data_IF_669290135565
#
_entry.id   IF_669290135565
#
_cell.length_a   1.000
_cell.length_b   1.000
_cell.length_c   1.000
_cell.angle_alpha   90.00
_cell.angle_beta   90.00
_cell.angle_gamma   90.00
#
_symmetry.space_group_name_H-M   'P 1'
#
loop_
_entity.id
_entity.type
_entity.pdbx_description
1 polymer ?
#
# COMPACT_ATOMS: atom_id res chain seq x y z
N UNK A 1 -92.41 -17.38 17.59
CA UNK A 1 -92.25 -16.07 17.17
C UNK A 1 -90.94 -15.99 16.54
N UNK A 2 -91.00 -16.47 15.72
CA UNK A 2 -90.13 -15.49 14.52
C UNK A 2 -89.45 -14.32 14.45
N UNK A 3 -87.90 -14.23 14.24
CA UNK A 3 -87.75 -12.90 13.01
C UNK A 3 -86.45 -12.99 13.28
N UNK A 4 -85.82 -13.92 12.31
CA UNK A 4 -84.37 -13.66 10.85
C UNK A 4 -84.23 -11.89 10.81
N UNK A 5 -83.40 -11.35 11.11
CA UNK A 5 -83.08 -10.19 9.91
C UNK A 5 -81.52 -11.44 9.26
N UNK A 6 -81.39 -11.94 7.98
CA UNK A 6 -80.50 -11.79 6.84
C UNK A 6 -79.52 -10.50 6.76
N UNK A 7 -78.37 -9.87 7.47
CA UNK A 7 -77.33 -9.17 6.90
C UNK A 7 -76.46 -9.99 6.12
N UNK A 8 -76.40 -10.23 4.97
CA UNK A 8 -75.61 -10.48 4.18
C UNK A 8 -74.32 -9.83 4.09
N UNK A 9 -73.28 -10.32 4.55
CA UNK A 9 -72.08 -9.57 4.79
C UNK A 9 -71.50 -10.11 3.24
N UNK A 10 -71.60 -9.22 2.45
CA UNK A 10 -70.87 -9.49 1.07
C UNK A 10 -69.49 -9.79 1.58
N UNK A 11 -69.01 -11.04 0.91
CA UNK A 11 -67.54 -11.68 1.20
C UNK A 11 -66.86 -10.76 0.30
N UNK A 12 -66.15 -10.21 0.51
CA UNK A 12 -65.20 -9.15 -0.91
C UNK A 12 -64.29 -10.66 -0.76
N UNK A 13 -64.04 -11.10 -2.04
CA UNK A 13 -63.10 -12.15 -2.34
C UNK A 13 -61.81 -11.22 -2.27
N UNK A 14 -60.90 -11.84 -1.02
CA UNK A 14 -59.40 -11.54 -0.76
C UNK A 14 -58.81 -12.14 -2.04
N UNK A 15 -58.33 -11.64 -2.88
CA UNK A 15 -57.62 -12.07 -3.80
C UNK A 15 -56.53 -12.47 -3.25
N UNK A 16 -56.17 -13.46 -3.33
CA UNK A 16 -54.93 -14.46 -3.21
C UNK A 16 -53.74 -14.00 -3.95
N UNK A 17 -52.53 -13.47 -3.13
CA UNK A 17 -51.52 -12.93 -3.13
C UNK A 17 -50.54 -14.16 -3.57
N UNK A 18 -50.49 -14.11 -4.89
CA UNK A 18 -49.54 -15.94 -5.39
C UNK A 18 -48.08 -15.23 -4.57
N UNK A 19 -47.94 -16.21 -3.63
CA UNK A 19 -46.85 -16.52 -2.92
C UNK A 19 -46.04 -17.53 -3.08
N UNK A 20 -45.09 -18.04 -3.22
CA UNK A 20 -44.17 -18.96 -3.83
C UNK A 20 -44.01 -20.01 -2.53
N UNK A 21 -43.98 -21.16 -2.21
CA UNK A 21 -44.00 -21.86 -1.52
C UNK A 21 -42.43 -21.32 -1.00
N UNK A 22 -42.72 -21.44 1.16
CA UNK A 22 -41.52 -21.17 1.81
C UNK A 22 -41.10 -21.95 1.67
N UNK A 23 -40.64 -23.36 1.04
CA UNK A 23 -39.08 -23.61 0.92
C UNK A 23 -38.11 -23.15 -0.47
N UNK A 24 -38.72 -22.00 -1.23
CA UNK A 24 -37.77 -21.87 -2.44
C UNK A 24 -36.58 -20.58 -1.48
N UNK A 25 -37.46 -19.88 -0.56
CA UNK A 25 -36.65 -18.91 0.20
C UNK A 25 -34.87 -20.04 0.10
N UNK A 26 -34.70 -20.84 1.04
CA UNK A 26 -33.79 -21.86 0.88
C UNK A 26 -33.18 -22.06 -0.32
N UNK A 27 -33.33 -22.38 -0.83
CA UNK A 27 -33.37 -22.92 -2.62
C UNK A 27 -32.75 -21.28 -3.25
N UNK A 28 -33.09 -20.78 -3.13
CA UNK A 28 -32.62 -18.90 -3.53
C UNK A 28 -31.64 -18.78 -2.97
N UNK A 29 -31.19 -18.55 -1.19
CA UNK A 29 -30.07 -18.49 -1.19
C UNK A 29 -28.97 -19.62 -1.31
N UNK A 30 -29.49 -20.92 -1.18
CA UNK A 30 -28.34 -21.66 -1.66
C UNK A 30 -27.95 -21.31 -3.17
N UNK A 31 -28.77 -21.35 -4.30
CA UNK A 31 -28.21 -20.04 -5.32
C UNK A 31 -27.33 -19.51 -5.46
N UNK A 32 -27.72 -18.44 -4.31
CA UNK A 32 -27.14 -17.16 -4.41
C UNK A 32 -26.01 -17.17 -3.93
N UNK A 33 -25.70 -18.35 -3.09
CA UNK A 33 -24.07 -18.66 -2.45
C UNK A 33 -23.39 -19.43 -3.50
N UNK A 34 -23.90 -20.11 -4.26
CA UNK A 34 -23.00 -21.14 -5.03
C UNK A 34 -22.97 -20.24 -5.78
N UNK A 35 -23.55 -19.28 -6.79
CA UNK A 35 -23.17 -17.99 -7.66
C UNK A 35 -21.92 -16.94 -7.57
N UNK A 36 -22.01 -16.83 -6.30
CA UNK A 36 -21.31 -16.07 -5.70
C UNK A 36 -19.68 -16.84 -5.39
N UNK A 37 -19.95 -17.95 -4.91
CA UNK A 37 -18.33 -18.81 -4.91
C UNK A 37 -17.80 -19.21 -6.19
N UNK A 38 -18.75 -19.55 -7.10
CA UNK A 38 -18.36 -20.05 -8.66
C UNK A 38 -17.61 -18.50 -8.96
N UNK A 39 -18.28 -17.24 -8.93
CA UNK A 39 -17.61 -15.86 -9.23
C UNK A 39 -16.36 -15.71 -8.64
N UNK A 40 -16.23 -15.86 -7.33
CA UNK A 40 -15.22 -15.73 -7.15
C UNK A 40 -13.95 -16.58 -7.42
N UNK A 41 -14.38 -17.70 -7.32
CA UNK A 41 -13.48 -19.00 -8.00
C UNK A 41 -13.13 -18.39 -9.30
N UNK A 42 -13.44 -18.05 -10.21
CA UNK A 42 -12.96 -16.97 -11.21
C UNK A 42 -12.39 -16.23 -11.18
N UNK A 43 -12.72 -15.16 -10.61
CA UNK A 43 -11.89 -14.20 -10.22
C UNK A 43 -11.12 -14.12 -9.82
N UNK A 44 -10.20 -15.32 -9.06
CA UNK A 44 -9.27 -15.43 -8.74
C UNK A 44 -8.48 -16.54 -9.70
N UNK A 45 -8.90 -17.31 -10.45
CA UNK A 45 -8.45 -18.27 -11.44
C UNK A 45 -7.82 -17.83 -12.57
N UNK A 46 -8.73 -16.38 -13.27
CA UNK A 46 -8.32 -15.42 -14.18
C UNK A 46 -7.22 -14.21 -13.77
N UNK A 47 -7.48 -13.94 -12.36
CA UNK A 47 -6.17 -13.30 -12.12
C UNK A 47 -4.88 -13.82 -11.99
N UNK A 48 -4.56 -15.13 -11.75
CA UNK A 48 -3.15 -15.68 -11.66
C UNK A 48 -2.92 -15.85 -13.05
N UNK A 49 -4.10 -16.09 -14.25
CA UNK A 49 -3.76 -16.38 -15.43
C UNK A 49 -3.15 -15.07 -16.17
N UNK A 50 -3.34 -13.74 -15.70
CA UNK A 50 -2.95 -12.99 -16.64
C UNK A 50 -1.62 -12.24 -15.73
N UNK A 51 -0.82 -12.28 -14.90
CA UNK A 51 -0.14 -11.79 -14.10
C UNK A 51 -0.46 -10.66 -13.84
N UNK A 52 0.61 -9.96 -13.24
CA UNK A 52 0.55 -8.42 -12.34
C UNK A 52 -0.16 -7.59 -13.04
N UNK A 53 0.89 -7.00 -14.39
CA UNK A 53 0.32 -5.60 -14.85
C UNK A 53 -0.88 -5.87 -15.67
N UNK A 54 -1.14 -6.86 -16.15
CA UNK A 54 -2.65 -7.28 -16.96
C UNK A 54 -4.06 -7.44 -15.68
N UNK A 55 -3.13 -7.71 -14.49
CA UNK A 55 -4.31 -7.84 -13.75
C UNK A 55 -4.30 -6.36 -13.10
N UNK A 56 -3.41 -5.73 -12.86
CA UNK A 56 -3.85 -4.64 -12.16
C UNK A 56 -4.68 -3.53 -13.09
N UNK A 57 -4.34 -3.70 -14.44
CA UNK A 57 -4.79 -3.04 -15.36
C UNK A 57 -6.63 -3.37 -15.80
N UNK A 58 -7.10 -4.89 -15.60
CA UNK A 58 -8.22 -5.27 -15.96
C UNK A 58 -8.84 -5.05 -14.06
N UNK A 59 -8.21 -5.37 -12.83
CA UNK A 59 -9.16 -4.78 -11.89
C UNK A 59 -9.25 -3.01 -11.58
N UNK A 60 -8.61 -2.29 -12.24
CA UNK A 60 -9.24 -0.87 -12.38
C UNK A 60 -9.76 -0.34 -13.24
N UNK A 61 -10.27 -1.11 -14.49
CA UNK A 61 -11.47 -1.24 -15.13
C UNK A 61 -12.73 -1.55 -14.33
N UNK A 62 -12.64 -2.91 -14.00
CA UNK A 62 -13.64 -3.07 -12.81
C UNK A 62 -13.76 -2.29 -11.75
N UNK A 63 -13.13 -2.13 -11.22
CA UNK A 63 -13.26 -0.68 -10.04
C UNK A 63 -14.04 0.66 -10.53
N UNK A 64 -12.91 0.81 -11.62
CA UNK A 64 -13.80 2.28 -12.18
C UNK A 64 -15.40 2.13 -13.00
N UNK A 65 -15.64 1.13 -13.32
CA UNK A 65 -16.70 0.58 -13.80
C UNK A 65 -18.31 0.50 -12.34
N UNK A 66 -17.31 -0.23 -11.61
CA UNK A 66 -18.41 -0.30 -10.74
C UNK A 66 -19.10 1.26 -9.70
N UNK A 67 -17.82 2.23 -9.47
CA UNK A 67 -17.72 3.45 -9.67
C UNK A 67 -19.00 4.22 -10.43
N UNK A 68 -18.57 4.11 -11.41
CA UNK A 68 -18.91 4.54 -12.44
C UNK A 68 -20.94 4.49 -12.50
N UNK A 69 -20.60 2.94 -12.01
CA UNK A 69 -22.34 2.47 -12.14
C UNK A 69 -23.04 3.06 -10.83
N UNK A 70 -22.83 3.12 -9.63
CA UNK A 70 -22.96 4.04 -8.62
C UNK A 70 -23.57 5.18 -8.82
N UNK A 71 -22.36 5.78 -9.29
CA UNK A 71 -22.98 7.25 -9.45
C UNK A 71 -24.09 7.90 -10.40
N UNK A 72 -23.47 6.80 -11.40
CA UNK A 72 -24.93 7.25 -12.88
C UNK A 72 -25.70 6.48 -12.82
N UNK A 73 -25.43 4.92 -12.89
CA UNK A 73 -26.51 4.25 -13.34
C UNK A 73 -27.50 3.62 -12.75
N UNK A 74 -27.08 3.64 -11.10
CA UNK A 74 -28.18 3.42 -10.15
C UNK A 74 -29.51 4.69 -9.80
N UNK A 75 -28.71 5.97 -9.97
CA UNK A 75 -29.48 6.89 -9.59
C UNK A 75 -30.22 7.15 -11.05
N UNK A 76 -29.91 7.02 -11.84
CA UNK A 76 -30.62 6.88 -13.73
C UNK A 76 -32.01 5.69 -13.34
N UNK A 77 -31.43 4.71 -12.96
CA UNK A 77 -32.73 3.13 -12.94
C UNK A 77 -33.79 3.87 -12.06
N UNK A 78 -33.22 4.30 -10.71
CA UNK A 78 -34.47 4.94 -9.36
C UNK A 78 -35.04 5.50 -10.11
N UNK A 79 -34.79 6.98 -10.85
CA UNK A 79 -35.55 7.93 -11.64
C UNK A 79 -36.70 7.40 -12.56
N UNK A 80 -36.15 6.22 -13.44
CA UNK A 80 -36.80 5.67 -14.84
C UNK A 80 -38.23 4.71 -14.17
N UNK A 81 -37.71 4.08 -13.04
CA UNK A 81 -38.88 3.34 -12.02
C UNK A 81 -39.54 3.95 -11.34
N UNK A 82 -39.48 5.48 -11.16
CA UNK A 82 -39.87 6.10 -10.25
C UNK A 82 -41.27 6.75 -11.57
N UNK A 83 -40.40 7.32 -12.52
CA UNK A 83 -41.40 7.78 -14.01
C UNK A 83 -42.54 6.40 -14.37
N UNK A 84 -42.08 5.37 -14.32
CA UNK A 84 -42.86 3.99 -14.80
C UNK A 84 -44.16 4.27 -13.46
N UNK A 85 -43.71 3.64 -12.74
CA UNK A 85 -44.97 3.89 -11.57
C UNK A 85 -45.83 4.82 -11.74
N UNK A 86 -45.22 6.22 -11.80
CA UNK A 86 -46.01 7.13 -11.38
C UNK A 86 -46.97 7.32 -13.18
N UNK A 87 -46.32 6.69 -14.49
CA UNK A 87 -47.40 6.97 -15.17
C UNK A 87 -48.19 5.98 -15.30
N UNK A 88 -47.46 4.33 -15.37
CA UNK A 88 -48.33 3.20 -15.38
C UNK A 88 -49.27 3.13 -14.49
N UNK A 89 -48.52 2.82 -12.86
CA UNK A 89 -49.30 2.38 -11.71
C UNK A 89 -50.47 3.52 -10.78
N UNK A 90 -50.63 4.62 -11.49
CA UNK A 90 -51.74 5.52 -10.75
C UNK A 90 -52.87 4.60 -11.35
N UNK A 91 -53.49 3.55 -10.29
CA UNK A 91 -54.84 3.51 -9.97
C UNK A 91 -55.08 2.70 -8.63
N UNK A 92 -56.15 3.81 -8.44
CA UNK A 92 -56.53 3.23 -7.12
C UNK A 92 -56.00 3.28 -5.51
N UNK A 93 -55.87 4.37 -5.01
CA UNK A 93 -55.61 4.38 -3.26
C UNK A 93 -56.59 3.26 -2.98
N UNK A 94 -56.02 3.10 -1.34
CA UNK A 94 -56.08 1.86 -0.47
C UNK A 94 -55.71 0.63 -0.49
N UNK A 95 -54.11 0.76 -0.68
CA UNK A 95 -53.96 -0.43 0.38
C UNK A 95 -52.94 -0.01 1.79
N UNK A 96 -53.28 1.34 2.56
CA UNK A 96 -52.64 2.19 3.77
C UNK A 96 -53.26 1.00 4.46
N UNK A 97 -53.95 -0.30 4.55
CA UNK A 97 -54.28 -1.24 5.92
C UNK A 97 -52.96 -1.54 6.39
N UNK A 98 -52.11 -2.06 5.83
CA UNK A 98 -50.76 -2.55 6.60
C UNK A 98 -50.14 -1.97 7.15
N UNK A 99 -50.02 -0.64 6.83
CA UNK A 99 -49.31 0.41 7.49
C UNK A 99 -49.89 0.89 9.20
N UNK A 100 -51.12 1.00 8.47
CA UNK A 100 -51.88 1.02 10.54
C UNK A 100 -52.16 -0.29 10.70
N UNK A 101 -51.77 -1.18 10.25
CA UNK A 101 -51.92 -2.32 11.41
C UNK A 101 -50.56 -2.05 12.36
N UNK A 102 -49.68 -1.88 11.91
CA UNK A 102 -48.11 -1.74 12.58
C UNK A 102 -48.48 -0.45 13.71
N UNK A 103 -49.25 0.30 13.23
CA UNK A 103 -49.44 1.58 13.92
C UNK A 103 -50.50 1.30 15.18
N UNK A 104 -51.19 0.64 15.49
CA UNK A 104 -52.41 0.29 16.19
C UNK A 104 -51.48 -0.34 17.60
N UNK A 105 -51.00 -1.35 16.80
CA UNK A 105 -49.78 -1.99 18.20
C UNK A 105 -48.77 -1.55 19.25
N UNK A 106 -48.53 -0.28 18.72
CA UNK A 106 -47.92 0.57 19.69
C UNK A 106 -48.39 1.81 20.40
N UNK A 107 -49.73 1.85 20.53
CA UNK A 107 -50.66 2.77 21.28
C UNK A 107 -51.05 2.31 22.24
N UNK A 108 -51.85 1.13 22.58
CA UNK A 108 -52.27 0.80 23.86
C UNK A 108 -51.88 0.70 25.30
N UNK A 109 -50.40 1.52 25.36
CA UNK A 109 -50.22 1.80 26.85
C UNK A 109 -50.08 2.94 27.13
N UNK A 110 -51.20 3.73 27.05
CA UNK A 110 -51.23 4.92 27.36
C UNK A 110 -52.81 4.62 28.38
N UNK A 111 -52.64 5.07 29.35
CA UNK A 111 -53.92 4.71 30.66
C UNK A 111 -54.42 5.92 31.08
N UNK A 112 -55.65 5.93 30.90
CA UNK A 112 -56.41 6.91 31.85
C UNK A 112 -56.31 8.50 31.97
N UNK A 113 -56.73 9.30 30.85
CA UNK A 113 -57.69 10.32 31.45
C UNK A 113 -58.55 11.28 30.59
N UNK A 114 -59.70 11.44 31.03
CA UNK A 114 -60.79 12.19 30.24
C UNK A 114 -60.72 13.40 30.12
N UNK A 115 -60.15 14.09 29.15
CA UNK A 115 -60.32 15.76 28.92
C UNK A 115 -60.26 16.16 27.56
N UNK A 116 -60.62 16.66 27.04
CA UNK A 116 -60.86 17.30 25.39
C UNK A 116 -61.01 16.77 24.61
N UNK A 117 -61.83 16.98 23.93
CA UNK A 117 -62.78 16.79 23.20
C UNK A 117 -62.70 18.33 22.56
N UNK A 118 -62.58 18.87 21.06
CA UNK A 118 -62.55 20.16 21.05
C UNK A 118 -61.24 20.87 20.95
N UNK A 119 -60.28 20.51 19.81
CA UNK A 119 -60.63 22.00 18.31
C UNK A 119 -59.79 21.34 17.19
N UNK A 120 -60.39 21.52 16.04
CA UNK A 120 -59.90 21.47 14.81
C UNK A 120 -58.72 22.43 14.90
N UNK A 121 -57.34 22.37 15.31
CA UNK A 121 -56.78 23.08 14.49
C UNK A 121 -55.55 22.22 13.83
N UNK A 122 -55.64 23.12 12.57
CA UNK A 122 -54.71 22.53 11.53
C UNK A 122 -53.51 21.84 11.59
N UNK A 123 -53.68 20.97 10.99
CA UNK A 123 -52.91 19.73 10.86
C UNK A 123 -51.56 20.31 10.16
N UNK A 124 -50.25 20.91 10.57
CA UNK A 124 -49.24 21.27 9.48
C UNK A 124 -48.65 20.40 8.42
N UNK A 125 -48.95 21.07 7.22
CA UNK A 125 -48.16 19.90 6.02
C UNK A 125 -47.22 19.80 6.19
N UNK A 126 -46.17 19.72 7.55
CA UNK A 126 -45.14 19.17 7.88
C UNK A 126 -45.15 18.48 9.14
N UNK A 127 -45.40 17.69 8.93
CA UNK A 127 -45.69 16.51 9.88
C UNK A 127 -44.14 16.38 10.02
N UNK A 128 -43.42 16.73 11.10
CA UNK A 128 -41.79 16.35 11.32
C UNK A 128 -41.96 14.76 11.47
N UNK A 129 -41.44 13.97 10.52
CA UNK A 129 -40.67 12.52 10.19
C UNK A 129 -39.62 12.40 11.57
N UNK A 130 -39.66 11.86 12.45
CA UNK A 130 -38.61 11.65 13.35
C UNK A 130 -37.62 10.92 12.65
N UNK A 131 -36.46 11.63 12.33
CA UNK A 131 -35.37 10.75 11.55
C UNK A 131 -35.20 9.63 11.92
N UNK A 132 -35.85 8.23 11.39
CA UNK A 132 -35.09 7.08 11.64
C UNK A 132 -33.36 6.82 11.73
N UNK A 133 -33.30 6.57 13.24
CA UNK A 133 -31.84 6.34 13.09
C UNK A 133 -31.32 5.20 12.35
N UNK A 134 -31.20 4.98 10.67
CA UNK A 134 -30.50 4.79 10.15
C UNK A 134 -29.08 4.28 11.16
N UNK A 135 -29.04 3.20 10.89
CA UNK A 135 -27.80 2.43 11.27
C UNK A 135 -26.63 2.61 11.23
N UNK A 136 -26.41 4.01 11.85
CA UNK A 136 -25.12 4.40 11.68
C UNK A 136 -24.09 3.85 12.23
N UNK A 137 -23.25 3.07 11.29
CA UNK A 137 -22.24 1.92 12.15
C UNK A 137 -21.23 2.70 13.44
N UNK A 138 -21.49 2.34 15.21
CA UNK A 138 -21.35 2.97 16.23
C UNK A 138 -19.71 3.89 15.15
N UNK A 139 -19.14 5.12 16.09
CA UNK A 139 -18.24 5.86 15.88
C UNK A 139 -16.97 5.07 15.94
N UNK A 140 -17.34 4.33 16.93
CA UNK A 140 -16.08 3.05 17.49
C UNK A 140 -16.12 1.62 16.23
N UNK A 141 -17.25 1.43 15.96
CA UNK A 141 -16.74 -0.09 14.92
C UNK A 141 -16.15 0.99 13.71
N UNK A 142 -16.58 1.98 13.24
CA UNK A 142 -15.58 2.51 12.18
C UNK A 142 -14.38 3.17 12.49
N UNK A 143 -13.93 3.08 13.72
CA UNK A 143 -12.58 3.11 13.85
C UNK A 143 -11.74 2.08 14.66
N UNK A 144 -12.31 1.16 14.98
CA UNK A 144 -11.63 -0.46 14.84
C UNK A 144 -12.03 -0.72 13.50
N UNK A 145 -12.68 -0.93 12.67
CA UNK A 145 -12.36 -1.23 11.03
C UNK A 145 -11.49 -0.42 10.47
N UNK A 146 -10.99 0.87 10.71
CA UNK A 146 -10.09 1.87 10.34
C UNK A 146 -8.44 1.12 11.06
N UNK A 147 -8.13 0.66 12.18
CA UNK A 147 -7.16 0.09 12.81
C UNK A 147 -6.74 -1.13 12.34
N UNK A 148 -7.65 -2.16 12.28
CA UNK A 148 -7.70 -3.31 11.70
C UNK A 148 -7.15 -3.04 10.11
N UNK A 149 -7.49 -2.10 9.45
CA UNK A 149 -6.99 -1.67 8.29
C UNK A 149 -5.42 -1.33 7.73
N UNK A 150 -5.10 -0.41 8.96
CA UNK A 150 -3.96 0.06 9.17
C UNK A 150 -2.98 -0.89 9.52
N UNK A 151 -2.85 -1.74 10.71
CA UNK A 151 -2.33 -3.32 11.09
C UNK A 151 -1.85 -4.17 9.56
N UNK A 152 -3.37 -3.98 9.03
CA UNK A 152 -3.09 -5.15 7.40
C UNK A 152 -2.21 -4.40 6.79
N UNK A 153 -2.24 -3.00 6.35
CA UNK A 153 -1.46 -2.23 6.05
C UNK A 153 0.42 -2.61 6.35
N UNK A 154 0.33 -2.21 7.13
CA UNK A 154 1.56 -2.16 8.03
C UNK A 154 2.66 -3.27 8.14
N UNK A 155 0.98 -4.84 8.40
CA UNK A 155 2.10 -6.26 8.59
C UNK A 155 2.22 -6.79 6.98
N UNK A 156 1.15 -6.22 6.65
CA UNK A 156 1.32 -7.14 5.42
C UNK A 156 2.53 -7.31 5.05
N UNK A 157 3.30 -6.16 4.89
CA UNK A 157 4.54 -6.29 4.75
C UNK A 157 5.96 -6.24 5.05
N UNK A 158 5.58 -7.12 6.38
CA UNK A 158 6.57 -6.98 7.35
C UNK A 158 6.82 -8.49 7.39
N UNK A 159 8.20 -8.71 7.17
CA UNK A 159 8.39 -9.91 7.45
C UNK A 159 9.23 -10.41 9.29
N UNK A 160 8.87 -11.34 9.75
CA UNK A 160 9.65 -11.40 11.01
C UNK A 160 10.95 -12.22 10.98
N UNK A 161 11.70 -12.18 10.13
CA UNK A 161 12.88 -12.78 9.54
C UNK A 161 13.69 -11.41 9.44
N UNK A 162 12.98 -10.12 9.11
CA UNK A 162 13.94 -8.75 8.31
C UNK A 162 14.49 -8.12 9.58
N UNK A 163 14.66 -8.45 10.93
CA UNK A 163 15.65 -8.01 11.51
C UNK A 163 16.79 -8.96 11.83
N UNK A 164 16.84 -10.33 11.38
CA UNK A 164 17.83 -11.63 11.50
C UNK A 164 18.35 -10.68 9.96
N UNK A 165 17.98 -10.95 8.83
CA UNK A 165 18.64 -10.23 7.82
C UNK A 165 19.58 -9.57 7.97
N UNK A 166 19.01 -8.28 8.71
CA UNK A 166 19.74 -6.64 8.39
C UNK A 166 21.07 -7.23 9.41
N UNK A 167 20.61 -7.67 10.86
CA UNK A 167 21.64 -8.14 11.67
C UNK A 167 22.62 -9.38 11.06
N UNK A 168 23.00 -10.49 10.39
CA UNK A 168 23.43 -10.86 9.79
C UNK A 168 24.42 -10.39 8.64
N UNK A 169 23.74 -9.22 7.75
CA UNK A 169 24.14 -8.36 7.06
C UNK A 169 25.55 -7.49 7.47
N UNK A 170 25.46 -7.55 8.71
CA UNK A 170 26.14 -5.70 9.48
C UNK A 170 27.49 -6.69 10.01
N UNK A 171 26.86 -7.68 10.59
CA UNK A 171 28.42 -8.52 11.29
C UNK A 171 28.83 -9.15 10.26
N UNK A 172 28.36 -9.73 8.87
CA UNK A 172 29.22 -10.32 8.03
C UNK A 172 29.75 -9.46 7.49
N UNK A 173 29.65 -8.06 7.11
CA UNK A 173 30.75 -6.86 6.40
C UNK A 173 31.62 -6.62 7.75
N UNK A 174 30.94 -6.29 8.81
CA UNK A 174 31.83 -5.44 10.10
C UNK A 174 32.04 -5.99 11.13
N UNK A 175 33.30 -6.35 11.34
CA UNK A 175 33.76 -7.24 12.84
C UNK A 175 34.35 -6.18 13.81
N UNK A 176 34.48 -4.94 13.66
CA UNK A 176 34.55 -4.01 14.81
C UNK A 176 34.25 -2.70 14.89
N UNK A 177 34.40 -1.97 15.64
CA UNK A 177 33.62 -0.66 16.05
C UNK A 177 34.65 0.15 16.25
N UNK A 178 35.88 0.33 15.99
CA UNK A 178 37.41 0.92 16.33
C UNK A 178 37.89 0.96 14.77
N UNK A 179 37.75 1.82 13.74
CA UNK A 179 38.02 2.17 12.23
C UNK A 179 38.69 3.20 12.45
N UNK A 180 40.40 2.63 12.52
CA UNK A 180 41.26 3.19 11.47
C UNK A 180 41.52 3.23 10.21
N UNK A 181 42.69 3.94 9.96
CA UNK A 181 43.04 4.10 8.31
C UNK A 181 43.32 2.61 7.91
N UNK A 182 44.68 2.06 8.83
CA UNK A 182 45.13 0.62 8.39
C UNK A 182 44.48 -0.58 8.71
N UNK A 183 43.64 -0.27 9.62
CA UNK A 183 42.22 -1.36 9.65
C UNK A 183 41.26 -1.37 8.31
N UNK A 184 41.37 0.13 7.98
CA UNK A 184 39.64 0.04 7.12
C UNK A 184 40.83 -0.51 5.84
N UNK A 185 41.93 -0.67 5.70
CA UNK A 185 42.82 -0.46 4.68
C UNK A 185 42.76 -2.34 4.43
N UNK A 186 43.50 -2.44 5.47
CA UNK A 186 43.25 -4.50 5.75
C UNK A 186 41.67 -4.84 6.15
N UNK A 187 41.05 -4.51 5.86
CA UNK A 187 39.50 -4.78 6.13
C UNK A 187 38.85 -4.82 4.76
N UNK A 188 39.45 -3.37 3.67
CA UNK A 188 39.45 -3.71 2.78
C UNK A 188 39.78 -4.79 1.65
N UNK A 189 40.96 -4.89 1.94
CA UNK A 189 42.00 -6.64 1.32
C UNK A 189 41.29 -7.42 1.66
N UNK A 190 41.40 -7.82 2.62
CA UNK A 190 41.04 -9.27 3.62
C UNK A 190 39.80 -9.57 3.84
N UNK A 191 38.84 -8.46 4.27
CA UNK A 191 37.61 -8.99 4.56
C UNK A 191 36.07 -8.52 3.44
N UNK A 192 36.52 -7.47 3.55
CA UNK A 192 35.45 -6.98 2.07
C UNK A 192 35.56 -7.55 0.70
N UNK A 193 36.47 -7.67 -0.06
CA UNK A 193 37.00 -8.60 -1.21
C UNK A 193 36.95 -9.72 -1.17
N UNK A 194 37.09 -10.37 0.20
CA UNK A 194 36.56 -11.92 0.19
C UNK A 194 34.81 -12.12 0.22
N UNK A 195 34.07 -11.28 1.24
CA UNK A 195 32.94 -10.95 1.27
C UNK A 195 31.70 -11.09 0.44
N UNK A 196 31.93 -10.19 -0.48
CA UNK A 196 31.44 -9.24 -1.69
C UNK A 196 31.21 -10.32 -2.80
N UNK A 197 31.59 -12.15 -2.95
CA UNK A 197 31.62 -12.55 -3.51
C UNK A 197 31.45 -13.65 -3.36
N UNK A 198 30.85 -15.23 -3.80
CA UNK A 198 30.73 -16.66 -3.13
C UNK A 198 32.62 -17.03 -3.89
N UNK A 199 33.19 -17.19 -2.47
CA UNK A 199 34.18 -18.07 -2.62
C UNK A 199 34.20 -19.40 -2.96
N UNK A 200 35.55 -19.96 -3.10
CA UNK A 200 35.54 -21.74 -3.18
C UNK A 200 34.74 -21.75 -2.02
N UNK A 201 34.56 -23.47 -1.87
CA UNK A 201 33.95 -24.06 -0.68
C UNK A 201 34.76 -24.66 0.22
N UNK A 202 34.59 -25.19 1.68
CA UNK A 202 35.57 -25.69 2.23
C UNK A 202 36.02 -26.74 1.75
N UNK A 203 35.68 -27.29 0.96
CA UNK A 203 36.31 -28.67 0.16
C UNK A 203 37.05 -28.67 -0.95
N UNK A 204 37.21 -26.73 -0.82
CA UNK A 204 38.42 -26.79 -1.99
C UNK A 204 37.27 -26.51 -3.41
N UNK A 205 36.58 -26.97 -3.55
CA UNK A 205 35.24 -27.21 -4.89
C UNK A 205 35.10 -25.11 -5.27
N UNK A 206 35.07 -25.05 -6.57
CA UNK A 206 34.50 -24.24 -7.01
C UNK A 206 32.98 -23.83 -6.66
N UNK A 207 32.27 -22.39 -6.57
CA UNK A 207 31.04 -21.93 -6.36
C UNK A 207 30.12 -22.21 -7.24
N UNK A 208 30.38 -23.02 -8.14
CA UNK A 208 29.34 -23.33 -9.41
C UNK A 208 27.76 -22.86 -8.76
N UNK A 209 27.78 -21.85 -10.25
CA UNK A 209 25.79 -21.61 -10.13
C UNK A 209 25.67 -20.31 -8.98
N UNK A 210 26.76 -19.74 -8.61
CA UNK A 210 26.72 -19.02 -7.43
C UNK A 210 27.71 -17.55 -7.65
N UNK A 211 28.09 -17.15 -9.02
CA UNK A 211 28.41 -16.31 -9.88
C UNK A 211 27.78 -14.96 -9.24
N UNK A 212 26.67 -14.73 -8.93
CA UNK A 212 26.24 -13.56 -8.90
C UNK A 212 25.95 -13.48 -6.89
N UNK A 213 26.83 -14.71 -5.74
CA UNK A 213 26.34 -14.40 -4.70
C UNK A 213 27.42 -13.90 -4.27
N UNK A 214 26.93 -13.30 -2.79
CA UNK A 214 28.01 -12.81 -1.65
C UNK A 214 28.85 -14.08 -1.07
N UNK A 215 29.72 -14.20 -0.06
CA UNK A 215 30.31 -15.36 0.21
C UNK A 215 29.76 -16.21 1.64
N UNK A 216 28.19 -15.55 1.51
CA UNK A 216 27.38 -16.79 2.61
C UNK A 216 26.63 -17.57 1.54
N UNK A 217 26.99 -17.12 0.14
CA UNK A 217 26.16 -18.15 -0.64
C UNK A 217 24.90 -18.04 -0.66
N UNK A 218 24.04 -17.31 0.06
CA UNK A 218 23.04 -17.50 0.43
C UNK A 218 22.37 -16.15 -0.62
N UNK A 219 22.60 -14.55 0.08
CA UNK A 219 22.16 -13.68 -0.73
C UNK A 219 22.93 -12.80 -1.96
N UNK A 220 22.13 -12.87 -3.22
CA UNK A 220 22.48 -12.79 -4.40
C UNK A 220 22.81 -10.78 -4.35
N UNK A 221 24.22 -10.67 -4.35
CA UNK A 221 24.52 -9.38 -5.05
C UNK A 221 23.66 -8.70 -6.23
N UNK A 222 23.11 -7.69 -6.16
CA UNK A 222 22.53 -6.88 -7.68
C UNK A 222 23.58 -6.14 -7.77
N UNK A 223 24.13 -6.19 -9.05
CA UNK A 223 25.21 -5.46 -9.83
C UNK A 223 26.55 -5.79 -9.23
N UNK A 224 27.04 -4.60 -8.65
CA UNK A 224 28.69 -4.23 -8.21
C UNK A 224 28.86 -3.86 -7.09
N UNK A 225 29.04 -3.62 -5.98
CA UNK A 225 29.44 -2.94 -4.87
C UNK A 225 30.25 -1.39 -5.79
N UNK A 226 30.30 -0.54 -4.69
CA UNK A 226 30.76 1.00 -5.69
C UNK A 226 31.78 1.48 -4.32
N UNK A 227 32.21 2.00 -4.79
CA UNK A 227 33.39 2.69 -3.62
C UNK A 227 33.42 4.39 -3.86
N UNK A 228 32.89 5.23 -3.25
CA UNK A 228 32.90 6.88 -3.15
C UNK A 228 33.99 7.72 -2.27
N UNK A 229 34.72 8.32 -2.91
CA UNK A 229 35.91 9.66 -2.23
C UNK A 229 35.32 10.70 -2.40
N UNK A 230 34.96 11.37 -1.62
CA UNK A 230 35.09 13.06 -1.70
C UNK A 230 36.54 13.43 -1.55
N UNK A 231 36.78 14.50 -1.86
CA UNK A 231 38.51 15.20 -1.75
C UNK A 231 37.83 16.66 -1.47
N UNK A 232 39.12 17.60 -0.61
CA UNK A 232 38.72 18.64 -1.00
C UNK A 232 40.41 19.61 -1.31
N UNK A 233 39.97 20.82 -1.61
CA UNK A 233 40.74 21.31 -2.75
C UNK A 233 42.56 21.53 -2.06
N UNK A 234 43.41 21.09 -2.57
CA UNK A 234 44.71 21.31 -2.21
C UNK A 234 45.78 22.48 -2.35
N UNK A 235 44.81 23.40 -2.65
CA UNK A 235 44.88 24.71 -2.61
C UNK A 235 45.18 25.40 -1.27
N UNK A 236 44.36 25.54 -0.42
CA UNK A 236 43.44 25.34 0.48
C UNK A 236 44.59 25.42 1.52
N UNK A 237 45.29 24.62 1.23
CA UNK A 237 46.57 24.04 2.38
C UNK A 237 47.99 25.30 2.04
N UNK A 238 47.83 25.73 0.64
CA UNK A 238 49.28 25.68 0.28
C UNK A 238 50.07 27.01 1.17
N UNK A 239 49.38 27.52 2.30
CA UNK A 239 49.77 28.85 3.49
C UNK A 239 49.71 27.55 4.65
N UNK A 240 51.11 27.24 5.04
CA UNK A 240 51.03 27.25 6.18
C UNK A 240 52.85 26.69 6.22
N UNK A 241 53.79 28.59 7.28
CA UNK A 241 55.05 28.19 7.47
C UNK A 241 55.83 27.42 7.75
N UNK A 242 57.09 26.83 7.99
CA UNK A 242 57.88 25.89 8.08
C UNK A 242 57.40 24.87 9.28
N UNK A 243 56.80 25.38 10.23
CA UNK A 243 56.68 24.35 11.38
C UNK A 243 55.83 23.40 11.71
N UNK A 244 55.01 23.36 10.76
CA UNK A 244 53.73 21.96 10.45
C UNK A 244 53.35 21.81 8.90
N UNK A 245 53.54 20.54 9.00
CA UNK A 245 53.59 19.77 7.45
C UNK A 245 52.05 19.36 7.04
N UNK A 246 51.32 19.13 8.08
CA UNK A 246 49.99 19.00 7.90
C UNK A 246 48.67 20.27 8.19
N UNK A 247 48.74 20.00 6.80
CA UNK A 247 47.46 21.23 6.65
C UNK A 247 46.27 20.13 6.45
N UNK A 248 44.66 20.43 7.18
CA UNK A 248 43.74 19.41 7.00
C UNK A 248 42.30 20.72 7.11
N UNK A 249 41.80 20.86 6.00
CA UNK A 249 40.66 22.08 6.08
C UNK A 249 39.18 20.72 6.04
N UNK A 250 38.32 20.68 6.90
CA UNK A 250 37.01 20.04 6.74
C UNK A 250 36.59 20.47 5.78
N UNK A 251 35.43 18.80 5.07
CA UNK A 251 34.73 19.10 4.14
C UNK A 251 33.56 19.97 3.90
N UNK A 252 33.11 20.45 2.64
CA UNK A 252 32.32 21.69 2.30
C UNK A 252 31.99 21.19 0.89
N UNK A 253 30.66 21.51 0.55
CA UNK A 253 30.37 22.04 -0.64
C UNK A 253 30.96 22.92 -1.65
N UNK A 254 31.61 23.90 -1.40
CA UNK A 254 32.61 25.21 -1.67
C UNK A 254 33.54 24.47 -1.35
N UNK A 255 34.52 24.09 -0.78
CA UNK A 255 35.78 23.51 -0.93
C UNK A 255 36.13 22.37 -1.47
N UNK A 256 35.07 21.24 -2.16
CA UNK A 256 35.19 20.11 -2.92
C UNK A 256 36.35 20.22 -4.37
N UNK A 257 37.22 19.60 -4.38
CA UNK A 257 37.78 19.57 -5.38
C UNK A 257 37.45 18.40 -6.79
N UNK A 258 37.25 19.37 -7.50
CA UNK A 258 36.35 18.63 -8.77
C UNK A 258 37.13 18.09 -10.01
N UNK A 259 38.55 18.23 -9.71
CA UNK A 259 39.71 17.87 -10.92
C UNK A 259 39.83 16.62 -11.12
N UNK A 260 39.76 15.62 -12.72
CA UNK A 260 39.97 14.72 -13.23
C UNK A 260 41.46 14.56 -12.65
N UNK A 261 41.93 13.49 -12.22
CA UNK A 261 43.39 13.21 -12.28
C UNK A 261 44.04 11.88 -12.67
N UNK A 262 45.13 11.58 -12.67
CA UNK A 262 45.57 10.36 -12.96
C UNK A 262 45.72 9.62 -11.82
N UNK A 263 46.21 8.26 -11.57
CA UNK A 263 45.86 7.14 -10.61
C UNK A 263 46.96 7.57 -9.97
N UNK A 264 46.76 7.70 -8.71
CA UNK A 264 47.65 8.13 -7.61
C UNK A 264 47.24 9.92 -7.13
N UNK A 265 46.21 10.62 -7.84
CA UNK A 265 45.68 11.74 -7.71
C UNK A 265 47.32 12.74 -7.98
N UNK A 266 47.67 12.66 -8.75
CA UNK A 266 48.66 12.90 -10.06
C UNK A 266 47.89 13.30 -11.46
N UNK A 267 48.89 14.45 -11.72
CA UNK A 267 48.90 14.89 -13.07
C UNK A 267 49.17 14.56 -13.93
N UNK A 268 50.38 13.50 -14.08
CA UNK A 268 51.18 13.07 -15.03
C UNK A 268 50.98 11.27 -14.97
N UNK A 269 50.83 10.34 -15.81
CA UNK A 269 50.88 9.52 -16.19
C UNK A 269 52.75 8.18 -15.82
N UNK A 270 52.47 7.43 -14.80
CA UNK A 270 53.85 7.19 -13.96
C UNK A 270 53.54 6.02 -14.50
N UNK A 271 52.77 4.85 -15.22
CA UNK A 271 52.47 3.37 -15.52
C UNK A 271 50.98 3.58 -16.17
N UNK A 272 51.09 2.54 -17.16
CA UNK A 272 49.59 2.24 -17.79
C UNK A 272 48.52 1.68 -16.61
N UNK A 273 47.85 1.73 -16.52
CA UNK A 273 46.70 1.29 -15.56
C UNK A 273 45.49 0.68 -16.35
N UNK A 274 44.89 -0.16 -15.70
CA UNK A 274 43.08 -0.63 -16.87
C UNK A 274 42.43 0.66 -16.69
N UNK A 275 41.57 0.38 -17.75
CA UNK A 275 40.35 1.88 -17.52
C UNK A 275 39.62 1.56 -16.65
N UNK A 276 39.08 0.98 -15.74
CA UNK A 276 38.28 0.77 -14.69
C UNK A 276 39.50 1.88 -13.30
N UNK A 277 40.47 1.25 -13.66
CA UNK A 277 41.36 2.12 -12.32
C UNK A 277 41.71 3.24 -12.78
N UNK A 278 41.73 3.60 -13.86
CA UNK A 278 41.86 5.41 -14.69
C UNK A 278 40.36 6.23 -14.78
N UNK A 279 39.20 5.65 -14.44
CA UNK A 279 37.85 6.33 -14.60
C UNK A 279 37.75 6.17 -12.76
N UNK A 280 38.48 5.77 -12.07
CA UNK A 280 38.06 5.58 -10.48
C UNK A 280 38.84 7.20 -9.82
N UNK A 281 39.71 7.98 -10.83
CA UNK A 281 40.18 9.02 -10.55
C UNK A 281 39.38 10.73 -11.22
N UNK A 282 38.89 10.21 -12.16
CA UNK A 282 37.98 10.67 -12.97
C UNK A 282 36.70 11.83 -11.66
N UNK A 283 36.39 12.97 -12.00
CA UNK A 283 35.45 13.29 -11.18
C UNK A 283 33.94 13.14 -11.21
N UNK A 284 33.12 12.50 -11.45
CA UNK A 284 31.98 12.08 -11.58
C UNK A 284 30.61 13.15 -11.08
N UNK A 285 29.60 13.53 -11.83
CA UNK A 285 28.43 14.60 -10.78
C UNK A 285 27.46 13.74 -9.98
N UNK A 286 26.20 14.33 -9.37
CA UNK A 286 25.60 13.36 -9.06
C UNK A 286 24.26 13.21 -9.92
N UNK A 287 24.50 13.92 -11.10
CA UNK A 287 23.93 13.72 -11.83
C UNK A 287 24.10 12.50 -13.07
N UNK A 288 25.22 12.12 -13.51
CA UNK A 288 25.90 11.41 -13.79
C UNK A 288 25.63 9.52 -12.86
N UNK A 289 25.87 10.17 -11.98
CA UNK A 289 25.79 8.80 -10.93
C UNK A 289 24.49 8.76 -10.44
N UNK A 290 23.29 9.34 -10.18
CA UNK A 290 21.97 9.59 -10.07
C UNK A 290 22.18 9.00 -8.28
N UNK A 291 22.68 10.09 -7.64
CA UNK A 291 23.38 10.23 -6.60
C UNK A 291 22.39 11.15 -5.98
N UNK A 292 22.19 10.82 -4.54
CA UNK A 292 21.73 12.34 -3.52
C UNK A 292 22.74 12.49 -2.35
N UNK A 293 22.54 13.83 -2.19
CA UNK A 293 23.33 14.09 -0.31
C UNK A 293 22.95 13.42 0.31
N UNK A 294 24.24 12.62 1.43
CA UNK A 294 24.07 12.10 2.22
C UNK A 294 24.82 12.88 3.78
N UNK A 295 23.41 12.45 4.65
CA UNK A 295 24.18 12.97 5.66
C UNK A 295 24.55 11.93 6.26
N UNK A 296 26.04 11.78 7.27
CA UNK A 296 26.47 11.40 8.03
C UNK A 296 26.40 12.19 9.46
N UNK A 297 26.86 11.15 10.27
CA UNK A 297 27.27 11.99 11.54
C UNK A 297 28.15 13.28 11.61
N UNK A 298 29.62 13.36 10.93
CA UNK A 298 30.32 14.57 10.83
C UNK A 298 29.83 15.38 9.62
N UNK A 299 28.50 15.55 8.62
CA UNK A 299 28.09 16.02 7.94
C UNK A 299 27.19 15.92 7.03
N UNK A 300 27.24 16.39 6.01
CA UNK A 300 26.31 16.62 4.25
C UNK A 300 26.89 16.96 3.56
N UNK A 301 27.39 15.72 2.81
CA UNK A 301 28.37 14.83 1.80
C UNK A 301 27.44 15.05 0.03
N UNK A 302 28.01 15.42 -0.75
CA UNK A 302 27.35 15.62 -1.96
C UNK A 302 26.93 14.39 -2.37
N UNK A 303 26.53 14.27 -3.80
CA UNK A 303 26.39 12.99 -4.00
C UNK A 303 27.61 13.02 -5.08
N UNK A 304 28.44 13.95 -5.56
CA UNK A 304 29.48 13.59 -6.68
C UNK A 304 30.26 13.01 -6.39
N UNK A 305 31.68 12.91 -6.51
CA UNK A 305 33.12 12.22 -6.35
C UNK A 305 34.04 11.01 -7.04
N UNK A 306 34.85 10.65 -6.76
CA UNK A 306 35.50 9.84 -7.60
C UNK A 306 35.28 8.40 -6.99
N UNK A 307 34.93 7.46 -8.14
CA UNK A 307 34.08 6.01 -7.82
C UNK A 307 34.89 5.00 -8.56
N UNK A 308 35.24 3.97 -7.37
CA UNK A 308 35.72 2.67 -8.00
C UNK A 308 34.78 1.41 -7.54
N UNK A 309 34.55 0.75 -8.82
CA UNK A 309 33.33 -0.01 -9.34
C UNK A 309 34.12 -1.39 -8.87
N UNK A 310 33.54 -2.29 -8.28
CA UNK A 310 34.02 -3.65 -7.76
C UNK A 310 33.90 -4.28 -8.81
N UNK A 311 34.00 -4.06 -10.11
CA UNK A 311 33.45 -5.23 -11.72
C UNK A 311 34.55 -5.67 -11.56
N UNK A 312 34.22 -7.21 -11.42
CA UNK A 312 35.56 -8.36 -11.70
C UNK A 312 34.61 -9.73 -11.38
N UNK A 313 35.46 -10.82 -11.52
CA UNK A 313 35.40 -12.28 -11.80
C UNK A 313 36.62 -12.56 -10.66
N UNK A 314 36.47 -13.41 -9.20
CA UNK A 314 37.48 -13.82 -8.69
C UNK A 314 38.00 -14.80 -8.90
N UNK A 315 39.24 -15.05 -9.52
CA UNK A 315 40.00 -15.65 -10.06
C UNK A 315 39.92 -17.25 -9.40
#
# INVERSE_FOLDING_TARGET
YKIKPELNLNEKEIKKKFSFPWWCIFIAYGLSILLVGLSIIFIIARGIEFGDDKTQKWLISILSGFFSSIIFTQPLKIIGLAIFFACFCQKDSYDDKEANEYLDNNQLNLDNDEEYLHSIQKKSLFTYRPTIRVNRLNESEINSARQQLLYNIIYSNRNSNSFLQVNHSRNFFLNSRQINCDYTKNWLENNFIENIRAQQWYNGEPPKNLSGFINDKSNRLIGWATMRQLRVKSTLCQVQNEITSTCQYDYSFHNEDKYSYKPGWKNSIIKNYSSSITQSFQYSTSKDLNTYIYVGEHGRYSGNGYIYEFRGRLV
#
